data_IF_143381826519
#
_entry.id   IF_143381826519
#
_cell.length_a   1.000
_cell.length_b   1.000
_cell.length_c   1.000
_cell.angle_alpha   90.00
_cell.angle_beta   90.00
_cell.angle_gamma   90.00
#
_symmetry.space_group_name_H-M   'P 1'
#
loop_
_entity.id
_entity.type
_entity.pdbx_description
1 polymer ?
#
# COMPACT_ATOMS: atom_id res chain seq x y z
N UNK A 1 -6.40 6.42 4.79
CA UNK A 1 -6.33 6.13 3.98
C UNK A 1 -7.40 5.05 3.30
N UNK A 2 -7.61 4.16 3.64
CA UNK A 2 -8.80 3.08 3.62
C UNK A 2 -9.89 3.50 4.26
N UNK A 3 -10.42 4.26 4.93
CA UNK A 3 -10.92 3.91 6.19
C UNK A 3 -13.28 3.68 5.20
N UNK A 4 -12.70 3.69 4.03
CA UNK A 4 -14.21 3.40 3.00
C UNK A 4 -14.03 1.94 2.93
N UNK A 5 -12.85 1.79 2.93
CA UNK A 5 -12.92 0.33 2.30
C UNK A 5 -12.36 -0.69 3.44
N UNK A 6 -12.70 -0.32 4.58
CA UNK A 6 -12.52 -0.94 5.70
C UNK A 6 -12.90 -2.34 6.05
N UNK A 7 -13.96 -3.16 5.85
CA UNK A 7 -14.63 -4.28 5.62
C UNK A 7 -13.92 -4.91 4.05
N UNK A 8 -14.15 -4.48 3.29
CA UNK A 8 -13.27 -5.12 2.13
C UNK A 8 -11.89 -5.32 2.45
N UNK A 9 -11.17 -4.53 2.98
CA UNK A 9 -9.35 -4.73 3.54
C UNK A 9 -9.45 -5.76 4.38
N UNK A 10 -10.35 -5.60 5.43
CA UNK A 10 -10.06 -6.96 5.90
C UNK A 10 -10.65 -8.18 5.86
N UNK A 11 -11.34 -8.27 4.91
CA UNK A 11 -11.82 -9.95 4.38
C UNK A 11 -11.02 -10.04 3.61
N UNK A 12 -10.14 -9.51 2.51
CA UNK A 12 -9.15 -9.48 1.39
C UNK A 12 -7.78 -10.17 2.27
N UNK A 13 -7.58 -9.54 3.42
CA UNK A 13 -7.00 -10.08 4.24
C UNK A 13 -6.66 -10.93 5.02
N UNK A 14 -7.71 -11.50 5.38
CA UNK A 14 -8.20 -13.34 5.52
C UNK A 14 -7.90 -14.06 4.32
N UNK A 15 -8.63 -14.07 3.09
CA UNK A 15 -9.02 -14.55 2.07
C UNK A 15 -7.97 -14.63 0.90
N UNK A 16 -7.88 -13.21 1.02
CA UNK A 16 -6.82 -13.57 -0.43
C UNK A 16 -5.35 -13.19 -0.07
N UNK A 17 -4.14 -14.07 -0.62
CA UNK A 17 -2.97 -14.25 0.10
C UNK A 17 -2.45 -12.86 -0.56
N UNK A 18 -2.09 -13.02 -2.05
CA UNK A 18 -1.64 -11.78 -2.74
C UNK A 18 -2.29 -10.64 -2.32
N UNK A 19 -3.27 -10.49 -1.52
CA UNK A 19 -3.66 -8.97 -1.71
C UNK A 19 -2.93 -8.88 -0.06
N UNK A 20 -2.35 -10.00 0.76
CA UNK A 20 -2.23 -9.67 2.10
C UNK A 20 -0.85 -9.26 1.82
N UNK A 21 -0.03 -9.70 0.98
CA UNK A 21 1.14 -9.24 0.45
C UNK A 21 1.87 -7.92 0.07
N UNK A 22 0.78 -7.50 -1.15
CA UNK A 22 0.80 -6.33 -1.37
C UNK A 22 0.45 -5.20 0.04
N UNK A 23 -0.52 -5.39 0.54
CA UNK A 23 -0.33 -5.16 1.59
C UNK A 23 0.55 -4.58 2.96
N UNK A 24 1.09 -6.12 2.88
CA UNK A 24 2.41 -5.61 3.68
C UNK A 24 3.62 -5.07 2.83
N UNK A 25 3.65 -5.22 1.60
CA UNK A 25 4.67 -4.34 1.02
C UNK A 25 4.41 -3.23 0.41
N UNK A 26 3.11 -2.25 0.67
CA UNK A 26 2.77 -1.11 1.10
C UNK A 26 3.11 -0.49 2.12
N UNK A 27 2.43 -1.14 3.19
CA UNK A 27 3.26 -0.53 4.44
C UNK A 27 4.69 -0.46 4.72
N UNK A 28 5.55 -1.56 4.32
CA UNK A 28 7.02 -1.32 3.79
C UNK A 28 7.81 -0.03 3.45
N UNK A 29 7.08 0.20 2.90
CA UNK A 29 7.34 1.08 1.41
C UNK A 29 7.23 3.10 2.19
N UNK A 30 5.64 2.55 2.65
CA UNK A 30 5.13 3.81 3.72
C UNK A 30 6.67 4.15 4.54
N UNK A 31 6.88 3.12 5.74
CA UNK A 31 8.14 3.35 6.70
C UNK A 31 9.14 3.69 5.71
N UNK A 32 9.52 3.12 4.78
CA UNK A 32 11.03 3.35 4.18
C UNK A 32 10.66 5.10 3.86
N UNK A 33 9.46 5.37 3.05
CA UNK A 33 9.23 6.87 2.66
C UNK A 33 9.37 7.70 3.75
N UNK A 34 8.74 7.33 5.10
CA UNK A 34 8.76 8.24 6.32
C UNK A 34 9.92 8.53 6.97
N UNK A 35 10.33 7.40 6.66
CA UNK A 35 12.00 7.29 7.10
C UNK A 35 13.16 8.36 6.34
N UNK A 36 12.93 8.19 4.98
CA UNK A 36 13.45 9.12 4.28
C UNK A 36 13.58 10.51 4.81
N UNK A 37 12.17 11.23 4.88
CA UNK A 37 11.18 12.35 5.26
C UNK A 37 11.68 12.96 6.39
N UNK A 38 11.63 12.22 7.01
CA UNK A 38 12.08 12.36 8.68
C UNK A 38 13.34 12.76 8.94
N UNK A 39 14.43 12.16 7.94
CA UNK A 39 15.91 12.07 7.94
C UNK A 39 16.45 11.31 8.70
N UNK A 40 15.91 9.96 9.15
CA UNK A 40 15.93 8.70 9.71
C UNK A 40 16.73 8.26 8.98
N UNK A 41 16.78 7.60 7.93
CA UNK A 41 17.16 7.11 6.55
C UNK A 41 17.10 8.08 5.31
N UNK A 42 17.88 9.01 5.45
CA UNK A 42 17.78 9.94 4.12
C UNK A 42 18.73 9.12 3.37
N UNK A 43 18.05 9.51 1.75
CA UNK A 43 17.83 8.90 1.26
C UNK A 43 18.31 10.18 -0.37
N UNK A 44 18.65 9.87 -1.54
CA UNK A 44 19.01 10.77 -2.52
C UNK A 44 17.33 10.81 -3.03
N UNK A 45 17.60 11.93 -3.78
CA UNK A 45 16.06 12.48 -4.60
C UNK A 45 15.40 11.15 -5.39
N UNK A 46 16.52 10.76 -6.20
CA UNK A 46 15.62 9.81 -7.42
C UNK A 46 14.93 8.56 -6.53
N UNK A 47 16.13 7.92 -5.45
CA UNK A 47 16.00 7.20 -4.95
C UNK A 47 14.33 6.95 -4.13
N UNK A 48 14.74 8.24 -3.40
CA UNK A 48 13.34 8.74 -2.87
C UNK A 48 11.69 8.89 -3.91
N UNK A 49 11.96 9.23 -4.76
CA UNK A 49 11.01 9.54 -6.24
C UNK A 49 10.61 7.82 -6.51
N UNK A 50 11.59 7.09 -6.68
CA UNK A 50 11.10 5.77 -7.22
C UNK A 50 10.17 5.04 -5.86
N UNK A 51 10.62 5.06 -4.95
CA UNK A 51 9.57 4.97 -3.34
C UNK A 51 8.47 5.27 -3.73
N UNK A 52 8.14 6.60 -3.43
CA UNK A 52 6.95 7.09 -3.66
C UNK A 52 5.84 6.74 -5.15
N UNK A 53 6.47 6.54 -6.29
CA UNK A 53 6.28 5.83 -7.23
C UNK A 53 5.08 4.90 -6.94
N UNK A 54 6.63 3.85 -6.28
CA UNK A 54 5.94 2.20 -6.13
C UNK A 54 5.02 2.14 -4.86
N UNK A 55 4.90 3.03 -3.91
CA UNK A 55 3.97 3.24 -3.30
C UNK A 55 2.72 3.66 -3.79
N UNK A 56 2.60 4.18 -4.59
CA UNK A 56 1.00 4.47 -4.99
C UNK A 56 0.74 4.27 -5.48
N UNK A 57 1.16 2.93 -6.72
CA UNK A 57 1.37 2.02 -7.94
C UNK A 57 0.44 0.59 -6.76
N UNK A 58 1.34 0.40 -5.55
CA UNK A 58 0.84 -0.61 -5.04
C UNK A 58 -0.57 -0.12 -4.53
N UNK A 59 -0.78 0.76 -3.89
CA UNK A 59 -2.11 1.81 -3.16
C UNK A 59 -3.12 1.35 -4.39
N UNK A 60 -2.86 1.66 -5.52
CA UNK A 60 -3.93 1.70 -6.53
C UNK A 60 -3.97 0.32 -6.79
N UNK A 61 -3.22 -0.41 -7.13
CA UNK A 61 -3.51 -2.23 -6.72
C UNK A 61 -4.47 -2.18 -5.59
N UNK A 62 -4.21 -2.14 -4.50
CA UNK A 62 -4.95 -2.55 -3.87
C UNK A 62 -6.24 -2.23 -3.96
N UNK A 63 -6.41 -0.80 -4.14
CA UNK A 63 -7.94 -0.27 -4.06
C UNK A 63 -8.84 -0.70 -4.96
N UNK A 64 -8.17 -1.08 -6.07
CA UNK A 64 -8.73 -2.04 -7.41
C UNK A 64 -9.03 -3.54 -6.90
N UNK A 65 -8.83 -4.04 -6.06
CA UNK A 65 -8.97 -5.54 -5.38
C UNK A 65 -9.50 -5.40 -4.73
N UNK A 66 -9.64 -3.99 -3.88
CA UNK A 66 -11.17 -3.95 -2.52
C UNK A 66 -12.27 -3.55 -3.65
N UNK A 67 -12.29 -2.40 -4.30
CA UNK A 67 -13.32 -2.40 -5.28
C UNK A 67 -14.11 -3.48 -5.97
N UNK A 68 -13.22 -4.18 -6.42
CA UNK A 68 -13.46 -5.54 -7.16
C UNK A 68 -14.26 -6.02 -6.43
N UNK A 69 -13.70 -6.63 -4.87
CA UNK A 69 -14.31 -7.35 -3.98
C UNK A 69 -15.95 -7.02 -3.57
N UNK A 70 -16.03 -5.82 -3.42
CA UNK A 70 -16.76 -5.12 -3.12
C UNK A 70 -18.66 -4.85 -4.38
N UNK A 71 -17.68 -4.80 -5.46
CA UNK A 71 -18.64 -5.26 -6.91
C UNK A 71 -19.17 -6.34 -6.84
N UNK A 72 -18.37 -7.79 -6.51
CA UNK A 72 -19.09 -9.05 -6.43
C UNK A 72 -19.82 -9.55 -5.20
N UNK A 73 -19.50 -8.50 -4.33
CA UNK A 73 -20.48 -8.96 -3.07
C UNK A 73 -21.90 -8.07 -3.15
#
# INVERSE_FOLDING_TARGET
MFENHREPMEALLKENEEFRRLYNHHQQLEKRVMAAENGTAPMEDLALNSLKKEKLKTKDTLTRMMDQHQAAA
#
